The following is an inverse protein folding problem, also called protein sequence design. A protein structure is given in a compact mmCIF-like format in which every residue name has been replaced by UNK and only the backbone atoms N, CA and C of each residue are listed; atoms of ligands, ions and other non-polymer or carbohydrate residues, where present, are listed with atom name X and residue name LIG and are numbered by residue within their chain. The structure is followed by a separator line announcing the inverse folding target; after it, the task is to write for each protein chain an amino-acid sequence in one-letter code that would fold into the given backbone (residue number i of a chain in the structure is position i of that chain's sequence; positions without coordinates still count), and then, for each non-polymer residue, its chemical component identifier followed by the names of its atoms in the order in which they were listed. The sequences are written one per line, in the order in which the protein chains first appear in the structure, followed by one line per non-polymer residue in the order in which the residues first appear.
data_IF_357600435522
#
_entry.id   IF_357600435522
#
_cell.length_a   1.000
_cell.length_b   1.000
_cell.length_c   1.000
_cell.angle_alpha   90.00
_cell.angle_beta   90.00
_cell.angle_gamma   90.00
#
_symmetry.space_group_name_H-M   'P 1'
#
loop_
_entity.id
_entity.type
_entity.pdbx_description
1 polymer ?
#
# COMPACT_ATOMS: atom_id res chain seq x y z
N UNK A 1 -14.98 2.03 -28.86
CA UNK A 1 -15.68 0.70 -28.84
C UNK A 1 -16.59 0.56 -28.05
N UNK A 2 -17.94 0.10 -28.32
CA UNK A 2 -19.02 0.42 -27.74
C UNK A 2 -19.20 -0.97 -27.31
N UNK A 3 -19.53 -0.54 -25.78
CA UNK A 3 -20.19 -1.30 -24.61
C UNK A 3 -21.74 -1.84 -25.43
N UNK A 4 -21.44 -3.24 -26.15
CA UNK A 4 -22.79 -3.85 -26.31
C UNK A 4 -23.60 -4.16 -24.61
N UNK A 5 -24.58 -4.11 -24.75
CA UNK A 5 -24.86 -4.70 -23.24
C UNK A 5 -25.63 -5.70 -23.14
N UNK A 6 -24.59 -7.13 -22.72
CA UNK A 6 -25.20 -8.46 -22.21
C UNK A 6 -26.62 -8.45 -21.47
N UNK A 7 -27.78 -8.50 -22.28
CA UNK A 7 -29.14 -9.30 -21.73
C UNK A 7 -29.05 -10.28 -21.06
N UNK A 8 -28.71 -10.32 -19.74
CA UNK A 8 -28.97 -11.57 -18.55
C UNK A 8 -30.36 -11.76 -19.04
N UNK A 9 -30.87 -13.62 -19.33
CA UNK A 9 -32.24 -13.91 -19.57
C UNK A 9 -33.17 -14.05 -18.27
N UNK A 10 -34.34 -13.43 -18.94
CA UNK A 10 -35.37 -13.01 -17.59
C UNK A 10 -35.53 -14.15 -16.67
N UNK A 11 -35.31 -15.31 -17.21
CA UNK A 11 -35.58 -16.67 -16.02
C UNK A 11 -34.80 -16.96 -15.63
N UNK A 12 -33.68 -16.01 -14.83
CA UNK A 12 -32.71 -16.81 -14.05
C UNK A 12 -33.03 -15.45 -12.79
N UNK A 13 -34.08 -14.70 -13.01
CA UNK A 13 -34.80 -13.77 -11.54
C UNK A 13 -36.04 -14.29 -11.65
N UNK A 14 -36.93 -15.49 -12.06
CA UNK A 14 -37.95 -15.32 -10.84
C UNK A 14 -37.98 -16.18 -9.60
N UNK A 15 -38.85 -15.34 -8.41
CA UNK A 15 -38.19 -16.09 -7.48
C UNK A 15 -39.31 -17.49 -7.41
N UNK A 16 -38.92 -18.62 -6.72
CA UNK A 16 -39.48 -19.49 -6.47
C UNK A 16 -40.77 -19.23 -5.24
N UNK A 17 -41.82 -20.18 -5.78
CA UNK A 17 -43.04 -20.06 -5.35
C UNK A 17 -42.67 -20.13 -4.01
N UNK A 18 -43.74 -19.02 -3.19
CA UNK A 18 -43.51 -19.31 -1.36
C UNK A 18 -44.03 -20.19 -0.58
N UNK A 19 -44.79 -21.63 -1.32
CA UNK A 19 -45.14 -22.84 -1.24
C UNK A 19 -44.22 -24.18 -0.64
N UNK A 20 -43.12 -23.94 -0.78
CA UNK A 20 -42.28 -25.40 -1.33
C UNK A 20 -41.65 -25.35 0.33
N UNK A 21 -41.93 -24.68 1.99
CA UNK A 21 -41.33 -25.07 2.73
C UNK A 21 -41.83 -26.78 3.26
N UNK A 22 -42.47 -27.62 2.51
CA UNK A 22 -42.76 -29.14 3.08
C UNK A 22 -41.53 -29.07 4.38
N UNK A 23 -41.11 -29.89 5.14
CA UNK A 23 -40.09 -30.37 5.82
C UNK A 23 -40.74 -31.92 5.47
N UNK A 24 -39.61 -32.50 4.31
CA UNK A 24 -40.19 -33.64 4.40
C UNK A 24 -39.71 -34.63 5.40
N UNK A 25 -40.67 -35.16 6.19
CA UNK A 25 -40.84 -36.35 7.18
C UNK A 25 -40.67 -37.95 5.95
N UNK A 26 -39.29 -37.81 5.68
CA UNK A 26 -39.10 -39.54 5.39
C UNK A 26 -37.23 -39.38 5.05
N UNK A 27 -36.25 -39.69 5.78
CA UNK A 27 -35.48 -40.32 5.50
C UNK A 27 -34.94 -41.08 3.98
N UNK A 28 -35.50 -39.92 2.76
CA UNK A 28 -34.95 -40.37 1.09
C UNK A 28 -33.57 -39.69 1.14
N UNK A 29 -32.23 -40.18 1.30
CA UNK A 29 -31.16 -39.68 0.59
C UNK A 29 -31.42 -38.70 -0.28
N UNK A 30 -31.16 -37.38 -0.45
CA UNK A 30 -30.96 -36.65 -1.31
C UNK A 30 -29.89 -36.75 -2.73
N UNK A 31 -30.95 -37.59 -3.48
CA UNK A 31 -29.48 -38.14 -4.34
C UNK A 31 -29.49 -37.22 -5.59
N UNK A 32 -28.27 -36.69 -5.35
CA UNK A 32 -27.87 -35.27 -6.10
C UNK A 32 -27.97 -35.12 -7.50
N UNK A 33 -27.85 -36.55 -7.86
CA UNK A 33 -27.63 -36.78 -9.31
C UNK A 33 -29.00 -36.94 -10.01
N UNK A 34 -30.19 -36.80 -9.28
CA UNK A 34 -31.78 -36.16 -9.62
C UNK A 34 -31.61 -34.33 -10.12
N UNK A 35 -30.90 -33.30 -10.04
CA UNK A 35 -30.52 -32.40 -10.29
C UNK A 35 -29.19 -31.58 -11.62
N UNK A 36 -28.10 -32.26 -11.55
CA UNK A 36 -27.34 -32.29 -12.56
C UNK A 36 -27.74 -32.54 -14.20
N UNK A 37 -28.09 -31.82 -15.17
CA UNK A 37 -28.73 -31.91 -16.61
C UNK A 37 -27.13 -32.42 -17.07
N UNK A 38 -27.45 -33.47 -17.94
CA UNK A 38 -26.15 -34.04 -18.94
C UNK A 38 -25.47 -32.83 -20.02
N UNK A 39 -24.54 -33.19 -19.14
CA UNK A 39 -23.57 -32.06 -20.46
C UNK A 39 -23.47 -31.82 -21.61
N UNK A 40 -24.28 -30.74 -22.32
CA UNK A 40 -24.31 -30.60 -23.69
C UNK A 40 -23.40 -30.20 -24.37
N UNK A 41 -23.57 -29.92 -25.81
CA UNK A 41 -22.24 -29.99 -27.06
C UNK A 41 -21.84 -28.40 -26.39
N UNK A 42 -22.82 -27.71 -26.19
CA UNK A 42 -22.90 -26.13 -25.76
C UNK A 42 -22.26 -26.04 -24.57
N UNK A 43 -22.41 -26.80 -23.82
CA UNK A 43 -21.18 -27.26 -22.31
C UNK A 43 -19.95 -27.30 -23.26
N UNK A 44 -19.66 -28.39 -23.25
CA UNK A 44 -18.07 -28.73 -23.79
C UNK A 44 -17.60 -27.83 -24.49
N UNK A 45 -18.27 -26.86 -25.68
CA UNK A 45 -17.59 -25.59 -26.23
C UNK A 45 -17.12 -24.64 -24.52
N UNK A 46 -17.94 -24.34 -24.02
CA UNK A 46 -17.58 -23.47 -22.78
C UNK A 46 -16.66 -24.07 -22.41
N UNK A 47 -15.99 -25.86 -21.79
CA UNK A 47 -15.17 -26.12 -21.46
C UNK A 47 -13.83 -25.49 -21.63
N UNK A 48 -13.83 -25.61 -23.15
CA UNK A 48 -11.98 -25.68 -24.21
C UNK A 48 -12.09 -24.22 -23.84
N UNK A 49 -13.46 -23.36 -24.07
CA UNK A 49 -13.06 -21.55 -23.99
C UNK A 49 -12.86 -21.49 -22.37
N UNK A 50 -13.08 -21.80 -21.66
CA UNK A 50 -12.79 -21.59 -20.32
C UNK A 50 -11.38 -21.96 -19.79
N UNK A 51 -11.08 -23.24 -20.56
CA UNK A 51 -9.12 -23.80 -20.12
C UNK A 51 -8.66 -23.31 -20.41
N UNK A 52 -8.98 -22.56 -22.04
CA UNK A 52 -8.04 -21.49 -22.86
C UNK A 52 -7.60 -20.68 -21.43
N UNK A 53 -9.03 -20.08 -21.35
CA UNK A 53 -9.13 -18.50 -20.69
C UNK A 53 -8.34 -18.59 -19.25
N UNK A 54 -7.98 -20.12 -18.64
CA UNK A 54 -7.92 -20.16 -17.21
C UNK A 54 -6.69 -20.88 -17.41
N UNK A 55 -6.11 -21.13 -18.84
CA UNK A 55 -4.31 -21.22 -18.96
C UNK A 55 -3.85 -19.83 -19.63
N UNK A 56 -4.03 -18.78 -20.02
CA UNK A 56 -4.00 -17.31 -20.41
C UNK A 56 -3.90 -16.51 -18.93
N UNK A 57 -4.71 -16.70 -18.28
CA UNK A 57 -4.96 -16.27 -17.26
C UNK A 57 -4.03 -16.37 -15.97
N UNK A 58 -3.33 -17.76 -15.87
CA UNK A 58 -2.19 -18.27 -15.38
C UNK A 58 -1.27 -18.27 -15.31
N UNK A 59 -1.05 -17.80 -16.95
CA UNK A 59 0.65 -17.37 -17.54
C UNK A 59 0.56 -15.92 -17.01
N UNK A 60 -0.31 -15.09 -16.94
CA UNK A 60 -0.46 -13.76 -16.84
C UNK A 60 -0.22 -13.69 -15.26
N UNK A 61 -0.67 -14.11 -14.42
CA UNK A 61 -0.73 -14.07 -12.47
C UNK A 61 1.00 -14.81 -12.44
N UNK A 62 1.08 -15.94 -13.12
CA UNK A 62 2.50 -16.42 -13.30
C UNK A 62 3.70 -15.32 -13.15
N UNK A 63 3.39 -14.98 -14.33
CA UNK A 63 4.33 -13.58 -14.67
C UNK A 63 4.48 -12.62 -14.26
N UNK A 64 2.96 -12.36 -13.60
CA UNK A 64 3.28 -11.14 -12.38
C UNK A 64 3.95 -11.93 -11.18
N UNK A 65 3.41 -13.06 -10.61
CA UNK A 65 4.23 -13.23 -9.30
C UNK A 65 5.40 -13.43 -9.21
N UNK A 66 6.48 -13.73 -10.05
CA UNK A 66 7.70 -14.02 -10.66
C UNK A 66 8.02 -13.04 -10.83
N UNK A 67 8.22 -11.79 -11.10
CA UNK A 67 8.70 -10.49 -11.40
C UNK A 67 8.66 -9.79 -10.00
N UNK A 68 7.75 -9.81 -8.83
CA UNK A 68 7.87 -9.56 -7.80
C UNK A 68 9.01 -9.92 -6.97
N UNK A 69 9.42 -9.12 -6.36
CA UNK A 69 10.78 -8.86 -5.27
C UNK A 69 10.41 -8.70 -4.09
N UNK A 70 10.48 -9.40 -2.82
CA UNK A 70 9.90 -8.78 -1.30
C UNK A 70 11.10 -9.25 -0.45
N UNK A 71 11.17 -8.47 0.48
CA UNK A 71 11.69 -8.13 1.63
C UNK A 71 10.74 -7.72 2.59
N UNK A 72 10.62 -8.85 3.85
CA UNK A 72 10.42 -8.46 5.02
C UNK A 72 11.22 -8.42 5.95
N UNK A 73 11.26 -8.03 6.84
CA UNK A 73 12.70 -8.10 7.85
C UNK A 73 11.58 -6.87 8.99
N UNK A 74 11.69 -7.41 10.46
CA UNK A 74 11.66 -6.99 11.77
C UNK A 74 12.84 -5.87 11.79
N UNK A 75 12.44 -4.86 12.72
CA UNK A 75 13.72 -3.76 13.28
C UNK A 75 13.62 -3.69 14.45
N UNK A 76 14.60 -4.53 15.16
CA UNK A 76 14.27 -4.96 16.60
C UNK A 76 15.52 -3.97 17.14
N UNK A 77 16.24 -2.99 16.68
CA UNK A 77 17.27 -2.20 17.37
C UNK A 77 16.50 -1.08 18.71
N UNK A 78 15.53 -0.58 17.76
CA UNK A 78 14.33 0.28 18.80
C UNK A 78 12.80 0.61 18.10
N UNK A 79 11.85 1.13 18.92
CA UNK A 79 10.57 1.40 18.02
C UNK A 79 10.02 2.47 18.47
N UNK A 80 8.95 2.65 18.73
CA UNK A 80 8.62 4.14 19.04
C UNK A 80 8.47 4.21 19.97
N UNK A 81 8.76 3.58 21.34
CA UNK A 81 9.17 3.99 22.94
C UNK A 81 10.05 5.15 22.78
N UNK A 82 11.67 4.54 22.39
CA UNK A 82 12.77 5.41 21.89
C UNK A 82 12.13 6.75 21.09
N UNK A 83 11.37 6.50 19.73
CA UNK A 83 11.65 7.92 18.92
C UNK A 83 10.69 8.94 19.61
N UNK A 84 9.69 8.30 20.45
CA UNK A 84 8.45 9.80 21.38
C UNK A 84 9.62 10.07 22.53
N UNK A 85 10.51 9.57 22.95
CA UNK A 85 11.35 9.91 23.81
C UNK A 85 12.20 11.00 23.51
N UNK A 86 12.61 11.73 22.20
CA UNK A 86 12.69 12.24 21.78
C UNK A 86 11.80 13.71 21.25
N UNK A 87 10.62 13.35 20.94
CA UNK A 87 9.12 14.18 20.75
C UNK A 87 8.83 14.07 19.68
N UNK A 88 9.53 12.84 18.75
CA UNK A 88 9.32 13.07 17.77
C UNK A 88 7.91 12.33 17.18
N UNK A 89 7.33 12.59 16.39
CA UNK A 89 6.23 10.93 15.64
C UNK A 89 6.93 9.92 15.08
N UNK A 90 6.58 8.90 15.51
CA UNK A 90 7.19 7.31 15.12
C UNK A 90 6.88 7.57 13.49
N UNK A 91 5.84 7.88 12.82
CA UNK A 91 5.44 7.76 11.35
C UNK A 91 6.49 8.86 10.79
N UNK A 92 6.50 9.97 11.37
CA UNK A 92 7.35 10.79 10.95
C UNK A 92 8.67 10.37 10.54
N UNK A 93 9.37 10.15 11.65
CA UNK A 93 10.75 9.61 11.72
C UNK A 93 10.84 8.70 10.67
N UNK A 94 9.79 7.49 10.58
CA UNK A 94 10.49 6.36 9.55
C UNK A 94 9.71 7.06 8.27
N UNK A 95 9.13 7.93 8.02
CA UNK A 95 9.09 8.72 6.39
C UNK A 95 10.44 9.13 6.20
N UNK A 96 10.73 10.06 6.94
CA UNK A 96 11.79 10.68 6.93
C UNK A 96 13.29 10.10 6.03
N UNK A 97 13.07 8.40 7.29
CA UNK A 97 13.98 7.80 7.29
C UNK A 97 13.85 7.41 5.51
N UNK A 98 13.00 6.91 5.37
CA UNK A 98 12.74 6.52 3.73
C UNK A 98 12.89 7.21 2.69
N UNK A 99 12.66 8.54 3.38
CA UNK A 99 13.73 9.87 2.05
C UNK A 99 15.25 9.35 2.15
N UNK A 100 15.97 9.04 3.38
CA UNK A 100 17.07 9.29 3.79
C UNK A 100 17.51 7.57 2.60
N UNK A 101 17.18 6.62 3.01
CA UNK A 101 17.13 5.45 2.48
C UNK A 101 17.48 5.17 1.36
N UNK A 102 15.81 5.94 0.52
CA UNK A 102 16.28 6.17 -0.86
C UNK A 102 16.75 6.98 -1.64
N UNK A 103 17.07 7.63 -0.93
CA UNK A 103 18.26 8.75 -1.74
C UNK A 103 19.80 7.83 -2.14
N UNK A 104 19.96 7.66 -0.24
CA UNK A 104 21.23 6.56 -0.12
C UNK A 104 20.78 5.30 -1.77
N UNK A 105 19.84 4.63 -1.58
CA UNK A 105 19.64 4.03 -3.17
C UNK A 105 19.77 3.91 -4.59
N UNK A 106 19.25 5.28 -4.65
CA UNK A 106 18.98 5.39 -6.15
C UNK A 106 19.86 7.39 -6.21
N UNK A 107 20.37 7.47 -5.81
CA UNK A 107 21.29 8.64 -5.75
C UNK A 107 20.05 10.07 -5.73
N UNK A 108 19.26 9.91 -5.68
CA UNK A 108 18.08 10.90 -6.09
C UNK A 108 16.77 10.78 -5.45
N UNK A 109 16.03 11.92 -5.15
CA UNK A 109 14.74 12.19 -4.45
C UNK A 109 13.28 11.69 -5.44
N UNK A 110 12.18 11.12 -4.86
CA UNK A 110 11.49 10.70 -6.51
C UNK A 110 9.87 11.60 -5.47
N UNK A 111 9.23 11.40 -5.82
CA UNK A 111 7.43 11.27 -6.05
C UNK A 111 7.27 10.17 -4.68
N UNK A 112 7.05 10.59 -3.50
CA UNK A 112 6.61 9.61 -2.63
C UNK A 112 5.17 9.63 -1.94
N UNK A 113 4.22 8.75 -2.11
CA UNK A 113 3.17 8.83 -1.96
C UNK A 113 2.69 8.03 -0.48
N UNK A 114 2.38 8.56 0.69
CA UNK A 114 1.87 8.13 1.80
C UNK A 114 0.34 7.50 2.24
N UNK A 115 -0.01 6.79 2.25
CA UNK A 115 -1.73 6.83 2.46
C UNK A 115 -2.04 7.27 3.72
N UNK A 116 -2.94 8.23 3.71
CA UNK A 116 -3.59 9.08 4.94
C UNK A 116 -4.89 9.07 5.16
N UNK A 117 -5.82 8.43 6.26
CA UNK A 117 -7.37 8.02 6.50
C UNK A 117 -7.94 9.72 6.58
N UNK A 118 -9.17 9.58 5.79
CA UNK A 118 -9.76 10.43 5.74
C UNK A 118 -11.33 9.98 6.62
N UNK A 119 -11.23 9.43 7.47
CA UNK A 119 -12.17 9.06 8.35
C UNK A 119 -12.75 10.18 9.02
N UNK A 120 -12.92 11.17 9.52
CA UNK A 120 -13.54 12.67 9.91
C UNK A 120 -14.46 12.38 8.84
N UNK A 121 -14.50 12.41 7.24
CA UNK A 121 -15.43 12.95 6.38
C UNK A 121 -16.50 11.33 6.61
N UNK A 122 -17.65 11.57 5.83
CA UNK A 122 -18.51 10.35 5.83
C UNK A 122 -18.43 10.07 4.62
N UNK A 123 -17.89 8.68 4.10
CA UNK A 123 -17.38 7.70 3.40
C UNK A 123 -15.98 8.06 3.04
N UNK A 124 -14.99 9.00 3.78
CA UNK A 124 -13.82 9.18 3.88
C UNK A 124 -12.93 7.73 3.62
N UNK A 125 -11.97 7.62 2.46
CA UNK A 125 -10.83 6.40 2.34
C UNK A 125 -10.17 7.31 2.44
N UNK A 126 -9.00 7.40 1.81
CA UNK A 126 -7.66 8.44 1.86
C UNK A 126 -7.39 9.52 0.89
N UNK A 127 -6.71 10.14 1.29
CA UNK A 127 -5.75 11.88 1.01
C UNK A 127 -3.97 11.22 1.03
N UNK A 128 -3.57 12.13 0.03
CA UNK A 128 -2.22 11.48 -0.29
C UNK A 128 -1.04 12.32 0.70
N UNK A 129 -0.27 12.04 1.73
CA UNK A 129 0.68 12.40 1.93
C UNK A 129 1.74 12.91 1.38
N UNK A 130 2.57 13.93 0.21
CA UNK A 130 3.29 13.74 -0.30
C UNK A 130 5.11 13.53 0.58
N UNK A 131 5.75 12.95 1.35
CA UNK A 131 6.72 12.86 2.35
C UNK A 131 8.23 13.36 1.63
N UNK A 132 7.99 13.58 0.41
CA UNK A 132 9.53 14.03 -0.04
C UNK A 132 9.21 15.64 -0.31
N UNK A 133 9.82 16.39 0.68
CA UNK A 133 9.19 17.83 0.75
C UNK A 133 10.76 18.46 0.59
N UNK A 134 10.98 19.78 0.70
CA UNK A 134 12.13 20.27 0.87
C UNK A 134 12.86 20.19 2.34
N UNK A 135 11.65 20.23 2.82
CA UNK A 135 12.52 19.96 4.57
C UNK A 135 13.12 18.93 4.62
N UNK A 136 12.14 17.23 4.24
CA UNK A 136 13.36 16.08 4.26
C UNK A 136 14.28 15.99 3.50
N UNK A 137 14.27 16.82 1.86
CA UNK A 137 15.78 16.39 1.01
C UNK A 137 16.56 17.58 1.65
N UNK A 138 16.36 18.48 2.71
CA UNK A 138 17.40 19.56 3.11
C UNK A 138 18.02 18.91 4.50
N UNK A 139 17.30 17.80 5.73
CA UNK A 139 17.64 17.11 6.45
C UNK A 139 18.53 15.88 5.55
N UNK A 140 18.38 15.37 4.28
CA UNK A 140 18.96 14.05 3.88
C UNK A 140 20.37 15.04 3.32
N UNK A 141 20.34 16.02 2.64
CA UNK A 141 21.52 16.54 2.22
C UNK A 141 22.37 16.99 3.18
N UNK A 142 22.13 17.52 4.01
CA UNK A 142 22.93 17.77 5.61
C UNK A 142 23.56 17.01 5.97
N UNK A 143 22.86 15.75 6.29
CA UNK A 143 23.27 14.13 7.02
C UNK A 143 24.50 13.63 5.67
N UNK A 144 24.03 13.65 4.31
CA UNK A 144 25.10 12.71 3.65
C UNK A 144 26.28 13.41 3.11
N UNK A 145 26.24 15.03 3.15
CA UNK A 145 27.59 15.73 3.33
C UNK A 145 27.84 16.01 4.45
N UNK A 146 27.65 15.36 5.29
CA UNK A 146 28.57 15.47 6.78
C UNK A 146 28.39 17.15 7.38
N UNK A 147 27.59 17.46 7.29
CA UNK A 147 27.12 18.81 8.16
C UNK A 147 27.22 18.21 10.23
N UNK A 148 27.43 19.13 10.39
CA UNK A 148 27.39 18.94 12.40
C UNK A 148 25.96 18.59 12.68
N UNK A 149 26.24 17.78 13.56
CA UNK A 149 25.16 16.93 14.10
C UNK A 149 24.25 18.18 14.97
N UNK A 150 24.55 19.05 14.96
CA UNK A 150 23.04 19.93 15.46
C UNK A 150 22.71 20.46 14.54
N UNK A 151 23.00 21.44 13.55
CA UNK A 151 22.13 21.33 11.93
C UNK A 151 21.51 20.09 11.49
N UNK A 152 22.27 19.06 11.65
CA UNK A 152 21.09 17.90 11.42
C UNK A 152 19.91 17.62 12.16
N UNK A 153 20.15 17.79 13.07
CA UNK A 153 18.87 17.29 14.36
C UNK A 153 18.11 19.02 14.09
N UNK A 154 18.65 20.21 13.86
CA UNK A 154 17.92 21.10 13.36
C UNK A 154 16.91 20.94 12.09
N UNK A 155 17.64 20.65 11.14
CA UNK A 155 16.89 20.49 9.55
C UNK A 155 15.83 18.72 10.28
N UNK A 156 15.83 17.74 10.62
CA UNK A 156 15.10 17.12 10.60
C UNK A 156 14.05 17.11 12.22
N UNK A 157 14.03 18.10 12.75
CA UNK A 157 13.14 18.39 13.64
C UNK A 157 11.72 19.17 12.49
N UNK A 158 12.66 20.37 11.63
CA UNK A 158 11.61 20.77 10.84
C UNK A 158 11.23 20.37 9.77
N UNK A 159 11.59 18.92 8.89
CA UNK A 159 11.04 17.58 8.47
C UNK A 159 9.75 17.35 8.90
N UNK A 160 10.04 16.20 10.14
CA UNK A 160 9.13 16.31 10.83
C UNK A 160 8.12 17.23 11.13
N UNK A 161 8.01 18.41 11.72
CA UNK A 161 7.21 19.33 12.25
C UNK A 161 6.24 19.30 10.15
N UNK A 162 7.19 19.78 9.59
CA UNK A 162 6.52 19.85 7.85
C UNK A 162 5.43 18.27 7.93
N UNK A 163 6.30 17.42 8.08
CA UNK A 163 5.84 16.33 7.71
C UNK A 163 4.27 15.80 8.36
N UNK A 164 3.92 16.16 10.07
CA UNK A 164 3.31 16.17 10.87
C UNK A 164 1.75 17.10 9.99
N UNK A 165 2.35 18.32 9.64
CA UNK A 165 1.30 19.42 9.59
C UNK A 165 0.87 18.58 8.24
N UNK A 166 1.78 17.90 7.27
CA UNK A 166 1.21 17.77 5.92
C UNK A 166 -0.06 16.56 6.07
N UNK A 167 0.09 15.40 7.23
CA UNK A 167 -0.47 14.32 7.69
C UNK A 167 -1.64 15.28 8.16
N UNK A 168 -1.84 16.38 8.79
CA UNK A 168 -2.93 16.98 9.21
C UNK A 168 -3.74 17.76 8.39
N UNK A 169 -3.38 17.99 7.34
CA UNK A 169 -3.72 18.59 6.13
C UNK A 169 -4.72 17.78 5.46
N UNK A 170 -3.98 16.53 5.06
CA UNK A 170 -4.49 15.38 4.50
C UNK A 170 -5.31 14.58 5.52
N UNK A 171 -5.82 14.57 6.47
CA UNK A 171 -6.85 14.04 7.38
C UNK A 171 -7.74 15.22 7.49
N UNK A 172 -7.82 16.10 7.32
CA UNK A 172 -8.91 17.28 7.83
C UNK A 172 -9.31 17.61 6.21
N UNK A 173 -8.70 16.94 4.94
CA UNK A 173 -9.61 17.33 3.44
C UNK A 173 -8.80 18.09 3.02
N UNK A 174 -8.12 18.54 3.64
CA UNK A 174 -7.05 19.96 2.70
C UNK A 174 -6.19 19.27 2.14
N UNK A 175 -5.98 18.05 2.02
CA UNK A 175 -4.80 17.68 0.99
C UNK A 175 -5.25 18.09 -0.74
N UNK A 176 -4.35 17.73 -1.56
CA UNK A 176 -4.43 18.41 -3.17
C UNK A 176 -4.45 17.15 -3.93
N UNK A 177 -4.09 16.01 -3.60
CA UNK A 177 -4.36 14.69 -4.62
C UNK A 177 -5.68 14.46 -5.13
N UNK A 178 -6.32 14.38 -4.07
CA UNK A 178 -8.04 14.15 -4.48
C UNK A 178 -8.74 15.04 -5.28
N UNK A 179 -8.07 16.07 -4.60
CA UNK A 179 -8.87 17.23 -5.08
C UNK A 179 -8.08 17.60 -6.72
N UNK A 180 -7.10 17.34 -7.17
CA UNK A 180 -6.35 17.13 -8.73
C UNK A 180 -7.18 15.92 -9.08
N UNK A 181 -7.14 14.87 -8.69
CA UNK A 181 -7.98 13.69 -9.32
C UNK A 181 -9.82 13.82 -9.58
N UNK A 182 -10.12 14.45 -8.42
CA UNK A 182 -11.58 15.05 -8.76
C UNK A 182 -11.33 15.98 -10.20
N UNK A 183 -10.91 16.93 -10.30
CA UNK A 183 -10.56 18.07 -11.35
C UNK A 183 -10.26 17.17 -12.99
N UNK A 184 -9.16 15.90 -12.90
CA UNK A 184 -8.92 15.13 -13.75
C UNK A 184 -10.37 14.29 -14.39
N UNK A 185 -11.09 14.02 -13.60
CA UNK A 185 -12.12 13.11 -13.88
C UNK A 185 -13.33 14.31 -14.43
N UNK A 186 -13.56 15.40 -13.75
CA UNK A 186 -14.44 16.27 -14.20
C UNK A 186 -13.81 16.69 -16.11
N UNK A 187 -12.48 16.72 -16.04
CA UNK A 187 -12.09 17.13 -16.76
C UNK A 187 -12.31 15.99 -18.71
N UNK A 188 -12.14 15.34 -18.09
CA UNK A 188 -12.30 14.20 -18.82
C UNK A 188 -14.07 14.01 -19.42
N UNK A 189 -14.83 13.73 -18.30
CA UNK A 189 -16.33 14.33 -18.45
C UNK A 189 -16.80 15.03 -19.42
N UNK A 190 -15.76 16.01 -19.03
CA UNK A 190 -16.37 17.44 -19.83
C UNK A 190 -15.82 17.38 -21.65
N UNK A 191 -14.58 16.59 -21.83
CA UNK A 191 -13.73 16.80 -23.01
C UNK A 191 -12.89 17.59 -23.00
N UNK A 192 -12.28 18.73 -21.66
CA UNK A 192 -11.87 19.22 -21.59
C UNK A 192 -9.82 18.78 -21.33
N UNK A 193 -9.36 19.31 -22.74
CA UNK A 193 -7.59 18.49 -22.20
C UNK A 193 -7.20 19.97 -21.21
N UNK A 194 -6.13 19.38 -20.35
CA UNK A 194 -5.71 20.39 -19.46
C UNK A 194 -3.81 19.96 -19.26
N UNK A 195 -2.88 20.94 -20.21
CA UNK A 195 -1.47 20.34 -20.08
C UNK A 195 -1.27 20.74 -18.55
N UNK A 196 -1.73 21.27 -17.96
CA UNK A 196 -1.51 21.12 -16.04
C UNK A 196 -1.78 19.89 -15.71
N UNK A 197 -3.22 19.34 -15.98
CA UNK A 197 -3.08 18.20 -14.91
C UNK A 197 -2.67 16.89 -15.82
N UNK A 198 -2.35 17.14 -17.24
CA UNK A 198 -1.47 15.84 -17.92
C UNK A 198 0.00 15.84 -17.50
N UNK A 199 0.75 17.18 -17.09
CA UNK A 199 1.95 17.21 -16.51
C UNK A 199 2.35 16.61 -15.09
N UNK A 200 1.31 17.32 -14.50
CA UNK A 200 1.36 16.72 -12.64
C UNK A 200 0.63 15.41 -12.39
N UNK A 201 -0.13 14.33 -13.03
CA UNK A 201 -0.33 13.20 -12.96
C UNK A 201 0.19 12.12 -13.91
N UNK A 202 1.64 12.29 -14.55
CA UNK A 202 2.32 11.76 -15.63
C UNK A 202 3.50 11.00 -14.32
N UNK A 203 3.90 11.99 -13.71
CA UNK A 203 4.91 11.55 -12.55
C UNK A 203 4.78 10.27 -11.97
N UNK A 204 5.61 9.38 -11.68
CA UNK A 204 5.23 7.78 -11.22
C UNK A 204 5.43 8.38 -9.33
N UNK A 205 4.57 7.49 -8.93
CA UNK A 205 4.66 7.45 -7.63
C UNK A 205 5.91 6.23 -7.55
N UNK A 206 7.08 6.39 -7.44
CA UNK A 206 8.53 5.37 -6.72
C UNK A 206 8.81 5.21 -6.20
N UNK A 207 8.26 5.96 -4.73
CA UNK A 207 8.14 5.57 -3.33
C UNK A 207 6.73 5.26 -2.70
N UNK A 208 5.85 4.53 -3.03
CA UNK A 208 4.47 4.10 -2.41
C UNK A 208 4.70 3.39 -1.14
N UNK A 209 4.28 4.42 -0.05
CA UNK A 209 4.36 4.40 1.42
C UNK A 209 3.11 4.14 2.15
N UNK A 210 3.18 2.91 3.35
CA UNK A 210 1.90 2.95 4.00
C UNK A 210 2.28 2.64 5.34
N UNK A 211 1.64 3.55 6.72
CA UNK A 211 1.18 2.26 7.99
C UNK A 211 0.36 1.69 8.13
N UNK A 212 0.53 0.38 8.38
CA UNK A 212 -0.77 -0.15 8.94
C UNK A 212 -0.69 -0.24 10.10
N UNK A 213 -2.07 0.47 10.36
CA UNK A 213 -2.24 0.34 12.23
C UNK A 213 -2.97 -0.72 12.78
N UNK A 214 -2.09 -0.75 13.63
CA UNK A 214 -3.02 -2.09 14.89
C UNK A 214 -3.51 -1.58 16.10
N UNK A 215 -4.87 -1.33 15.81
CA UNK A 215 -5.66 -0.96 16.77
C UNK A 215 -5.61 -1.61 18.23
N UNK A 216 -5.38 -3.26 18.63
CA UNK A 216 -5.75 -4.02 19.53
C UNK A 216 -3.87 -4.68 19.87
N UNK A 217 -3.33 -3.74 19.92
CA UNK A 217 -2.27 -4.35 20.48
C UNK A 217 -1.78 -4.08 21.94
N UNK A 218 -2.61 -4.01 22.51
CA UNK A 218 -2.57 -3.11 23.79
C UNK A 218 -3.37 -4.34 24.33
N UNK A 219 -4.06 -5.36 23.68
CA UNK A 219 -4.88 -6.17 23.97
C UNK A 219 -4.13 -8.00 24.40
N UNK A 220 -2.38 -8.00 23.94
CA UNK A 220 -1.61 -8.64 23.94
C UNK A 220 -0.39 -8.16 24.78
N UNK A 221 0.20 -9.53 25.14
CA UNK A 221 1.15 -9.47 26.27
C UNK A 221 2.27 -9.94 25.47
N UNK A 222 2.80 -9.08 24.32
CA UNK A 222 3.82 -9.50 23.40
C UNK A 222 5.18 -9.54 23.86
N UNK A 223 5.27 -9.47 25.20
CA UNK A 223 6.48 -9.82 25.65
C UNK A 223 6.76 -11.04 26.79
N UNK A 224 5.74 -11.56 27.25
CA UNK A 224 5.55 -12.97 27.19
C UNK A 224 4.77 -14.21 26.24
N UNK A 225 4.22 -13.55 24.78
CA UNK A 225 3.78 -14.25 24.21
C UNK A 225 4.45 -13.68 22.75
N UNK A 226 5.41 -13.87 22.34
CA UNK A 226 6.03 -13.29 21.27
C UNK A 226 5.77 -13.74 19.97
N UNK A 227 5.04 -14.79 20.10
CA UNK A 227 4.45 -15.64 19.17
C UNK A 227 3.32 -15.17 18.45
N UNK A 228 2.81 -14.04 19.31
CA UNK A 228 1.69 -13.60 18.53
C UNK A 228 1.93 -12.56 17.74
N UNK A 229 3.09 -12.18 17.65
CA UNK A 229 3.97 -10.76 16.82
C UNK A 229 3.07 -11.17 15.43
N UNK A 230 2.24 -11.01 14.74
CA UNK A 230 2.68 -10.91 13.08
C UNK A 230 3.83 -9.48 12.38
N UNK A 231 4.26 -10.11 11.29
CA UNK A 231 5.14 -10.06 10.69
C UNK A 231 3.97 -8.32 9.72
N UNK A 232 2.74 -8.61 9.36
CA UNK A 232 2.44 -8.26 8.60
C UNK A 232 1.89 -8.14 7.42
N UNK A 233 1.31 -7.27 6.84
CA UNK A 233 1.03 -7.38 5.20
C UNK A 233 1.91 -6.18 4.56
N UNK A 234 1.76 -6.55 3.22
CA UNK A 234 2.22 -5.59 2.15
C UNK A 234 1.57 -5.38 1.09
N UNK A 235 2.02 -4.91 0.18
CA UNK A 235 1.77 -4.49 -1.51
C UNK A 235 3.07 -4.19 -2.06
N UNK A 236 2.79 -4.75 -3.80
CA UNK A 236 3.26 -4.63 -4.83
C UNK A 236 3.76 -2.97 -4.94
N UNK A 237 5.01 -2.53 -5.79
CA UNK A 237 5.06 -1.46 -5.95
C UNK A 237 3.98 -0.73 -6.94
N UNK A 238 4.03 0.56 -7.18
CA UNK A 238 2.75 1.14 -8.37
C UNK A 238 3.46 1.72 -9.40
N UNK A 239 4.77 1.80 -9.33
CA UNK A 239 5.53 2.02 -10.49
C UNK A 239 6.74 0.79 -10.72
N UNK A 240 6.97 0.42 -12.43
CA UNK A 240 7.49 -0.96 -12.53
C UNK A 240 8.96 -0.57 -11.98
N UNK A 241 9.56 0.89 -12.06
CA UNK A 241 10.88 1.55 -11.52
C UNK A 241 10.92 1.84 -10.06
N UNK A 242 10.44 1.38 -9.08
CA UNK A 242 9.64 1.81 -7.75
C UNK A 242 9.79 0.86 -7.23
N UNK A 243 9.63 0.71 -5.61
CA UNK A 243 9.38 0.68 -4.09
C UNK A 243 7.89 0.89 -3.78
N UNK A 244 7.33 -0.67 -3.32
CA UNK A 244 6.28 -0.42 -2.18
C UNK A 244 6.75 -0.87 -0.75
N UNK A 245 6.68 0.50 -0.16
CA UNK A 245 6.88 -0.05 1.61
C UNK A 245 5.39 0.18 2.52
N UNK A 246 5.59 -1.10 2.73
CA UNK A 246 4.54 -1.01 4.29
C UNK A 246 5.40 -1.39 5.48
N UNK A 247 4.75 -0.50 6.48
CA UNK A 247 5.46 -0.86 7.84
C UNK A 247 4.35 -0.84 9.12
N UNK A 248 4.96 -1.59 9.63
CA UNK A 248 3.79 -1.75 11.38
C UNK A 248 4.62 -1.41 12.19
N UNK A 249 4.40 -0.69 13.21
CA UNK A 249 4.73 -0.06 14.76
C UNK A 249 4.31 -1.63 15.74
N UNK A 250 5.23 -2.33 16.43
CA UNK A 250 5.00 -3.31 17.47
C UNK A 250 5.29 -3.21 18.40
N UNK A 251 4.22 -2.63 19.70
CA UNK A 251 5.07 -2.44 20.73
C UNK A 251 5.57 -1.27 20.75
N UNK A 252 6.67 -1.36 21.90
CA UNK A 252 7.65 -0.18 22.26
C UNK A 252 8.84 -0.69 21.18
N UNK A 253 9.07 -1.44 21.12
CA UNK A 253 11.12 -1.74 20.50
C UNK A 253 10.85 -1.96 19.19
N UNK A 254 9.98 -2.52 18.57
CA UNK A 254 10.10 -2.78 16.90
C UNK A 254 9.64 -2.20 16.04
N UNK A 255 9.30 -2.22 14.88
CA UNK A 255 8.99 -2.15 13.56
C UNK A 255 9.13 -2.79 12.52
N UNK A 256 7.98 -3.54 11.43
CA UNK A 256 8.17 -4.52 11.26
C UNK A 256 7.92 -3.59 9.68
N UNK A 257 9.15 -4.05 8.75
CA UNK A 257 8.90 -3.21 7.39
C UNK A 257 8.61 -4.52 6.34
N UNK A 258 7.79 -4.52 5.12
CA UNK A 258 7.63 -4.89 4.01
C UNK A 258 7.89 -3.99 3.27
N UNK A 259 9.06 -4.44 2.27
CA UNK A 259 9.77 -3.58 0.88
C UNK A 259 9.68 -4.68 -0.45
N UNK A 260 8.78 -4.19 -0.83
CA UNK A 260 8.64 -4.91 -2.73
C UNK A 260 9.09 -3.82 -3.58
N UNK A 261 9.60 -4.96 -4.76
CA UNK A 261 10.16 -3.93 -6.01
C UNK A 261 9.89 -5.01 -7.11
N UNK A 262 10.08 -4.63 -7.91
CA UNK A 262 10.21 -5.62 -9.09
C UNK A 262 11.54 -5.88 -9.89
N UNK A 263 11.91 -7.80 -10.31
CA UNK A 263 12.88 -8.21 -10.36
C UNK A 263 13.24 -7.61 -11.91
N UNK A 264 12.24 -7.12 -12.58
CA UNK A 264 12.59 -6.86 -14.20
C UNK A 264 13.33 -5.21 -13.85
N UNK A 265 13.41 -5.07 -12.78
CA UNK A 265 13.89 -3.33 -13.12
C UNK A 265 15.14 -3.93 -12.21
N UNK A 266 16.19 -3.15 -12.75
CA UNK A 266 17.66 -3.24 -12.55
C UNK A 266 17.67 -2.18 -11.31
N UNK A 267 17.57 -1.21 -11.49
CA UNK A 267 17.72 -0.40 -10.40
C UNK A 267 16.87 -0.57 -9.43
N UNK A 268 15.78 -1.02 -8.91
CA UNK A 268 15.47 -1.53 -7.39
C UNK A 268 15.98 -3.05 -7.16
N UNK A 269 16.24 -3.07 -5.49
CA UNK A 269 16.01 -4.42 -5.33
C UNK A 269 15.60 -4.34 -3.81
N UNK A 270 14.45 -4.76 -3.47
CA UNK A 270 13.95 -5.15 -1.91
C UNK A 270 14.84 -5.17 -0.56
N UNK A 271 15.93 -6.22 -1.22
CA UNK A 271 16.86 -6.78 0.01
C UNK A 271 17.72 -5.81 0.46
N UNK A 272 18.40 -4.51 -0.90
CA UNK A 272 19.43 -3.57 -0.17
C UNK A 272 18.69 -2.63 -0.06
N UNK A 273 17.45 -2.44 -0.41
CA UNK A 273 16.77 -1.45 -0.06
C UNK A 273 16.33 -1.42 1.42
N UNK A 274 15.97 -2.52 1.79
CA UNK A 274 15.34 -3.19 2.98
C UNK A 274 16.75 -2.66 3.98
N UNK A 275 18.16 -2.90 3.72
CA UNK A 275 19.16 -2.73 4.69
C UNK A 275 19.37 -1.12 4.50
N UNK A 276 19.02 -0.70 3.58
CA UNK A 276 19.26 0.94 3.83
C UNK A 276 18.03 1.68 4.72
N UNK A 277 16.92 1.25 4.49
CA UNK A 277 16.56 1.25 5.50
C UNK A 277 16.48 1.09 6.92
N UNK A 278 17.22 -0.04 7.71
CA UNK A 278 17.91 -0.34 8.60
C UNK A 278 19.18 0.37 9.28
N UNK A 279 19.99 0.49 7.86
CA UNK A 279 21.28 1.39 8.33
C UNK A 279 20.65 3.02 8.47
N UNK A 280 19.49 3.22 7.74
CA UNK A 280 19.11 4.86 8.04
C UNK A 280 18.30 5.23 9.12
N UNK A 281 17.82 3.91 10.00
CA UNK A 281 16.93 4.32 11.00
C UNK A 281 17.60 4.30 12.00
N UNK A 282 19.14 3.60 12.04
CA UNK A 282 20.27 3.46 12.81
C UNK A 282 21.14 5.17 13.06
N UNK A 283 21.30 5.54 11.73
CA UNK A 283 22.16 6.59 11.75
C UNK A 283 21.63 7.99 12.05
N UNK A 284 20.33 8.45 11.76
CA UNK A 284 19.05 9.14 12.62
C UNK A 284 19.26 8.94 13.65
N UNK A 285 19.06 7.74 14.21
CA UNK A 285 18.51 7.85 15.36
C UNK A 285 20.32 8.10 16.67
N UNK A 286 21.40 8.06 15.69
CA UNK A 286 22.73 8.18 16.49
C UNK A 286 22.63 9.73 16.73
N UNK A 287 22.37 10.50 15.33
CA UNK A 287 22.42 11.73 15.15
C UNK A 287 21.54 12.84 16.41
N UNK A 288 20.22 11.89 16.64
CA UNK A 288 19.25 12.23 17.43
C UNK A 288 19.03 12.16 18.97
N UNK A 289 19.92 11.20 19.33
CA UNK A 289 20.18 11.11 20.24
C UNK A 289 21.34 11.75 21.11
#
# INVERSE_FOLDING_TARGET
MDAEDVKVPADLLSPLPEDSWGVAQSEQHLNIHRYVRPWTSQDQQWVEQVQAQESSSLAVAQALADDVDCHIFPFTHFGKGRIKKLRISPDAFIQITLQLAYFRDRGSFCLTYEASMTRLFREGRTETVRSCTNESSAFVRALENGEDEECCRRLFRLASEKHQNLYRMAMTGAGIDRHLFCLYVVSKYLGVESPFLKEVLSEPWRLSTSQTPIQQIELFDLKNHPDFVSLGGGFGPVADDGYGVSYIIMGEDMINFHVSSKHSCSQTDSHRFGAQISKALNDIMNVLA
#
